data_IF_613277281308
#
_entry.id   IF_613277281308
#
_cell.length_a   1.000
_cell.length_b   1.000
_cell.length_c   1.000
_cell.angle_alpha   90.00
_cell.angle_beta   90.00
_cell.angle_gamma   90.00
#
_symmetry.space_group_name_H-M   'P 1'
#
loop_
_entity.id
_entity.type
_entity.pdbx_description
1 polymer ?
#
# COMPACT_ATOMS: atom_id res chain seq x y z
N UNK A 1 -23.96 -19.01 2.59
CA UNK A 1 -23.28 -18.22 2.93
C UNK A 1 -23.18 -16.96 3.07
N UNK A 2 -24.04 -16.60 3.73
CA UNK A 2 -23.98 -14.96 3.76
C UNK A 2 -22.72 -13.96 4.31
N UNK A 3 -21.51 -13.83 3.25
CA UNK A 3 -20.77 -12.61 3.48
C UNK A 3 -21.30 -11.48 3.98
N UNK A 4 -21.03 -11.34 5.47
CA UNK A 4 -21.35 -10.47 6.19
C UNK A 4 -20.40 -9.15 5.75
N UNK A 5 -20.72 -8.56 4.17
CA UNK A 5 -19.83 -7.53 3.97
C UNK A 5 -19.96 -6.43 4.90
N UNK A 6 -19.13 -5.54 5.37
CA UNK A 6 -19.02 -4.70 6.20
C UNK A 6 -19.58 -3.89 6.02
N UNK A 7 -20.37 -3.11 6.48
CA UNK A 7 -21.14 -2.05 6.32
C UNK A 7 -19.52 -0.46 5.96
N UNK A 8 -19.66 0.10 4.89
CA UNK A 8 -18.63 1.04 5.26
C UNK A 8 -17.89 0.72 5.99
N UNK A 9 -16.52 0.65 5.46
CA UNK A 9 -15.25 0.73 5.92
C UNK A 9 -14.80 1.71 6.17
N UNK A 10 -14.93 2.39 7.57
CA UNK A 10 -14.72 3.85 7.90
C UNK A 10 -13.47 3.48 8.20
N UNK A 11 -12.56 4.40 6.91
CA UNK A 11 -11.66 4.82 6.47
C UNK A 11 -10.79 6.13 7.41
N UNK A 12 -10.23 6.15 8.13
CA UNK A 12 -9.70 6.99 9.16
C UNK A 12 -9.29 8.58 8.51
N UNK A 13 -9.69 9.77 8.33
CA UNK A 13 -9.10 10.87 8.05
C UNK A 13 -7.60 11.11 8.69
N UNK A 14 -6.92 10.22 7.81
CA UNK A 14 -5.00 9.94 8.23
C UNK A 14 -4.58 10.28 6.72
N UNK A 15 -3.68 10.87 6.97
CA UNK A 15 -2.06 10.65 5.60
C UNK A 15 -1.14 9.93 5.67
N UNK A 16 -1.08 9.74 4.57
CA UNK A 16 0.06 8.55 4.19
C UNK A 16 1.46 8.36 5.40
N UNK A 17 2.01 10.10 5.53
CA UNK A 17 2.80 10.03 6.45
C UNK A 17 2.61 9.48 7.82
N UNK A 18 1.44 9.37 8.58
CA UNK A 18 0.97 8.84 9.55
C UNK A 18 1.03 7.84 9.56
N UNK A 19 0.36 6.90 9.09
CA UNK A 19 0.60 5.62 8.87
C UNK A 19 2.24 5.17 8.94
N UNK A 20 2.68 5.75 7.94
CA UNK A 20 4.38 5.10 8.16
C UNK A 20 5.08 5.01 9.62
N UNK A 21 4.51 6.66 10.14
CA UNK A 21 5.63 6.90 11.41
C UNK A 21 4.64 5.76 12.36
N UNK A 22 3.26 5.88 11.99
CA UNK A 22 3.08 4.55 13.19
C UNK A 22 3.45 3.10 13.06
N UNK A 23 3.78 2.84 11.79
CA UNK A 23 3.69 1.35 11.19
C UNK A 23 5.87 1.58 12.16
N UNK A 24 6.43 2.46 11.27
CA UNK A 24 8.15 2.49 12.16
C UNK A 24 7.88 2.70 13.34
N UNK A 25 6.94 3.05 14.16
CA UNK A 25 7.33 3.03 15.58
C UNK A 25 7.46 1.88 16.14
N UNK A 26 6.15 1.04 15.80
CA UNK A 26 6.01 -0.37 15.96
C UNK A 26 6.91 -1.33 15.82
N UNK A 27 7.42 -1.16 14.49
CA UNK A 27 8.73 -2.00 14.27
C UNK A 27 10.00 -1.85 14.96
N UNK A 28 10.21 -0.45 15.52
CA UNK A 28 11.21 -0.21 16.57
C UNK A 28 10.97 -0.84 18.27
N UNK A 29 9.79 -0.80 18.46
CA UNK A 29 9.46 -0.63 19.45
C UNK A 29 8.27 -1.51 20.31
N UNK A 30 8.15 -2.40 21.45
CA UNK A 30 6.72 -2.98 21.88
C UNK A 30 6.10 -1.77 22.36
N UNK A 31 5.05 -1.30 21.74
CA UNK A 31 3.94 -0.43 22.16
C UNK A 31 2.98 -0.52 22.45
N UNK A 32 2.53 -0.11 23.91
CA UNK A 32 1.27 -0.06 24.05
C UNK A 32 0.09 0.88 23.35
N UNK A 33 -1.07 0.65 23.31
CA UNK A 33 -2.03 1.72 23.03
C UNK A 33 -1.97 3.25 23.77
N UNK A 34 -1.67 2.92 24.52
CA UNK A 34 -1.44 4.29 25.86
C UNK A 34 -0.19 5.33 25.23
N UNK A 35 1.11 4.29 24.44
CA UNK A 35 2.18 4.53 24.52
C UNK A 35 2.15 5.36 22.61
N UNK A 36 0.92 5.26 22.20
CA UNK A 36 0.71 5.71 21.08
C UNK A 36 0.03 6.45 21.40
N UNK A 37 -0.57 6.70 21.91
CA UNK A 37 -1.53 7.91 21.95
C UNK A 37 -0.79 9.02 22.96
N UNK A 38 0.12 9.00 23.40
CA UNK A 38 1.12 9.89 24.57
C UNK A 38 2.39 10.32 23.08
N UNK A 39 2.59 9.21 21.87
CA UNK A 39 3.45 9.96 21.39
C UNK A 39 2.28 10.69 19.65
N UNK A 40 1.47 11.13 20.02
CA UNK A 40 0.60 11.38 19.04
C UNK A 40 0.26 11.14 17.80
N UNK A 41 0.71 9.23 17.67
CA UNK A 41 0.03 8.69 16.49
C UNK A 41 -0.41 8.03 16.43
N UNK A 42 -1.73 7.94 17.71
CA UNK A 42 -3.04 7.11 17.70
C UNK A 42 -3.86 8.32 18.19
N UNK A 43 -5.49 8.10 17.45
CA UNK A 43 -6.48 9.07 17.59
C UNK A 43 -7.76 8.59 17.91
N UNK A 44 -8.75 9.12 18.93
CA UNK A 44 -9.93 8.63 19.21
C UNK A 44 -9.67 7.73 20.37
N UNK A 45 -10.92 7.64 21.04
CA UNK A 45 -11.17 6.87 22.18
C UNK A 45 -11.33 4.93 21.97
N UNK A 46 -10.38 4.95 23.25
CA UNK A 46 -10.64 3.62 22.86
C UNK A 46 -9.26 2.66 21.98
N UNK A 47 -9.86 1.08 21.11
CA UNK A 47 -8.54 0.81 20.48
C UNK A 47 -7.95 1.40 19.42
N UNK A 48 -8.79 3.15 18.90
CA UNK A 48 -7.85 3.81 18.06
C UNK A 48 -8.03 3.73 16.39
N UNK A 49 -8.57 4.70 15.86
CA UNK A 49 -8.61 4.85 14.47
C UNK A 49 -7.61 4.05 13.82
N UNK A 50 -6.44 4.24 13.66
CA UNK A 50 -5.45 3.84 13.48
C UNK A 50 -4.46 2.20 13.69
N UNK A 51 -5.12 1.92 14.54
CA UNK A 51 -4.81 0.59 15.08
C UNK A 51 -6.17 -0.29 14.37
N UNK A 52 -6.81 -0.09 14.52
CA UNK A 52 -7.79 -0.63 13.92
C UNK A 52 -7.97 -0.57 12.24
N UNK A 53 -7.77 0.33 11.59
CA UNK A 53 -7.39 0.13 10.35
C UNK A 53 -6.62 -0.35 9.76
N UNK A 54 -4.83 -0.42 10.43
CA UNK A 54 -3.91 -1.56 10.40
C UNK A 54 -4.54 -2.85 10.62
N UNK A 55 -4.62 -3.13 11.95
CA UNK A 55 -5.09 -4.79 12.11
C UNK A 55 -6.21 -4.82 10.94
N UNK A 56 -7.28 -4.54 10.35
CA UNK A 56 -8.12 -4.63 9.14
C UNK A 56 -6.92 -5.15 8.18
N UNK A 57 -6.07 -4.09 7.57
CA UNK A 57 -5.39 -4.77 6.50
C UNK A 57 -4.29 -5.75 7.16
N UNK A 58 -4.49 -6.51 8.61
CA UNK A 58 -3.59 -7.39 9.31
C UNK A 58 -1.82 -6.91 8.90
N UNK A 59 -1.63 -5.67 9.13
CA UNK A 59 -0.55 -4.95 8.94
C UNK A 59 0.02 -5.37 10.60
N UNK A 60 -1.03 -5.34 11.66
CA UNK A 60 -0.79 -4.87 12.99
C UNK A 60 -1.84 -5.98 13.56
N UNK A 61 -1.46 -6.56 14.57
CA UNK A 61 -2.42 -7.24 16.01
C UNK A 61 -2.04 -6.49 17.32
N UNK A 62 -3.05 -6.80 17.69
CA UNK A 62 -2.78 -5.88 19.49
C UNK A 62 -3.30 -7.56 20.37
N UNK A 63 -2.29 -7.93 20.92
CA UNK A 63 -2.20 -8.77 22.01
C UNK A 63 -1.81 -8.60 23.45
N UNK A 64 -2.24 -8.67 24.22
CA UNK A 64 -2.14 -8.18 25.63
C UNK A 64 -2.25 -6.50 25.84
N UNK A 65 -2.85 -5.99 24.97
CA UNK A 65 -2.91 -4.44 24.82
C UNK A 65 -1.86 -3.82 24.51
N UNK A 66 -0.78 -4.83 23.70
CA UNK A 66 0.54 -4.35 22.89
C UNK A 66 0.21 -4.44 21.19
N UNK A 67 0.53 -3.40 20.91
CA UNK A 67 0.23 -3.17 19.47
C UNK A 67 1.83 -4.12 18.40
N UNK A 68 1.90 -5.43 18.08
CA UNK A 68 3.05 -6.06 17.63
C UNK A 68 2.60 -6.23 15.91
N UNK A 69 3.52 -6.43 15.15
CA UNK A 69 3.49 -5.96 13.36
C UNK A 69 3.26 -7.56 13.54
N UNK A 70 2.27 -7.79 12.31
CA UNK A 70 2.08 -9.16 11.98
C UNK A 70 3.63 -9.56 10.69
N UNK A 71 3.53 -10.69 10.53
CA UNK A 71 4.16 -11.43 9.13
C UNK A 71 3.92 -10.42 8.15
N UNK A 72 2.71 -10.19 7.70
CA UNK A 72 2.26 -9.26 6.69
C UNK A 72 3.30 -7.46 7.23
N UNK A 73 2.89 -7.40 8.17
CA UNK A 73 3.05 -5.92 8.86
C UNK A 73 5.00 -5.88 8.92
N UNK A 74 5.45 -7.23 9.02
CA UNK A 74 7.09 -7.48 9.07
C UNK A 74 8.03 -7.28 7.41
N UNK A 75 6.98 -7.68 6.40
CA UNK A 75 7.31 -7.48 5.08
C UNK A 75 7.04 -6.35 4.86
N UNK A 76 5.83 -5.79 5.24
CA UNK A 76 5.74 -4.37 4.49
C UNK A 76 7.08 -3.42 5.21
N UNK A 77 7.41 -3.26 6.55
CA UNK A 77 8.63 -2.79 6.90
C UNK A 77 9.95 -2.97 6.28
N UNK A 78 9.97 -4.26 6.01
CA UNK A 78 11.52 -4.68 5.09
C UNK A 78 11.55 -4.20 3.35
N UNK A 79 10.02 -3.98 3.13
CA UNK A 79 10.31 -3.57 1.55
C UNK A 79 10.14 -1.88 1.30
N UNK A 80 9.87 -1.33 2.59
CA UNK A 80 9.69 0.13 2.70
C UNK A 80 11.08 0.76 2.93
N UNK A 81 11.95 -0.04 3.76
CA UNK A 81 13.30 0.36 3.60
C UNK A 81 13.98 0.34 2.45
N UNK A 82 13.40 -0.43 1.06
CA UNK A 82 14.16 -0.27 -0.14
C UNK A 82 13.32 0.52 -1.03
N UNK A 83 11.77 0.17 -0.83
CA UNK A 83 11.09 0.93 -2.08
C UNK A 83 10.60 2.06 -1.55
N UNK A 84 10.93 2.69 -0.27
CA UNK A 84 9.76 4.04 0.19
C UNK A 84 8.66 3.53 0.47
N UNK A 85 7.99 5.10 0.33
CA UNK A 85 6.51 4.47 0.38
C UNK A 85 5.73 3.99 -0.41
N UNK A 86 6.19 4.00 -1.63
CA UNK A 86 5.46 3.22 -2.66
C UNK A 86 5.03 1.61 -2.27
N UNK A 87 5.45 1.12 -1.33
CA UNK A 87 5.03 -0.34 -1.12
C UNK A 87 3.76 -0.13 -0.49
N UNK A 88 3.01 1.04 0.13
CA UNK A 88 1.93 1.12 0.56
C UNK A 88 0.82 1.03 -0.51
N UNK A 89 1.07 1.40 -1.87
CA UNK A 89 0.40 0.81 -3.18
C UNK A 89 -0.11 -0.43 -3.36
N UNK A 90 0.70 -1.16 -3.12
CA UNK A 90 0.55 -2.81 -3.67
C UNK A 90 -0.63 -3.13 -2.06
N UNK A 91 -0.12 -2.55 -1.10
CA UNK A 91 -0.71 -3.09 0.10
C UNK A 91 -2.16 -2.62 0.07
N UNK A 92 -2.23 -1.45 -0.07
CA UNK A 92 -3.98 -0.36 -0.37
C UNK A 92 -4.75 -1.05 -1.62
N UNK A 93 -3.70 -1.30 -2.62
CA UNK A 93 -4.41 -1.84 -3.88
C UNK A 93 -5.22 -3.32 -3.45
N UNK A 94 -4.29 -4.41 -2.65
CA UNK A 94 -5.01 -5.64 -2.68
C UNK A 94 -5.74 -5.77 -1.28
N UNK A 95 -5.55 -4.89 0.07
CA UNK A 95 -6.97 -5.07 1.23
C UNK A 95 -7.27 -3.87 1.29
N UNK A 96 -7.93 -2.82 0.52
CA UNK A 96 -8.88 -1.86 0.19
C UNK A 96 -9.69 -1.43 -1.02
N UNK A 97 -10.48 -2.26 -1.09
CA UNK A 97 -11.32 -2.42 -2.32
C UNK A 97 -11.77 -1.28 -3.09
N UNK A 98 -11.91 -0.34 -1.52
CA UNK A 98 -12.44 1.33 -2.34
C UNK A 98 -10.80 1.76 -2.93
N UNK A 99 -9.64 1.76 -2.55
CA UNK A 99 -8.69 2.26 -2.82
C UNK A 99 -8.12 1.46 -4.37
N UNK A 100 -8.76 0.47 -4.50
CA UNK A 100 -8.22 -0.26 -5.93
C UNK A 100 -9.55 0.14 -7.25
N UNK A 101 -10.49 0.49 -6.67
CA UNK A 101 -12.45 0.77 -7.14
C UNK A 101 -11.62 2.62 -7.86
N UNK A 102 -11.04 3.59 -7.02
CA UNK A 102 -10.30 4.68 -7.10
C UNK A 102 -9.29 4.49 -8.26
N UNK A 103 -8.21 3.57 -8.13
CA UNK A 103 -7.23 3.40 -8.92
C UNK A 103 -7.55 3.13 -10.60
N UNK A 104 -8.34 1.84 -10.47
CA UNK A 104 -8.92 1.53 -11.52
C UNK A 104 -9.49 2.48 -12.37
N UNK A 105 -10.43 3.09 -11.57
CA UNK A 105 -11.44 4.23 -12.53
C UNK A 105 -10.31 5.21 -13.19
N UNK A 106 -9.47 5.66 -12.32
CA UNK A 106 -8.67 6.91 -12.79
C UNK A 106 -7.66 6.30 -13.97
N UNK A 107 -7.39 5.00 -14.03
CA UNK A 107 -6.23 4.07 -14.98
C UNK A 107 -7.42 4.19 -16.03
N UNK A 108 -8.71 3.95 -16.07
CA UNK A 108 -9.04 3.81 -17.46
C UNK A 108 -9.67 4.91 -18.08
N UNK A 109 -10.23 6.37 -17.39
CA UNK A 109 -10.02 7.57 -17.74
C UNK A 109 -10.05 8.59 -17.03
N UNK A 110 -9.31 9.83 -18.02
CA UNK A 110 -9.00 11.20 -16.67
C UNK A 110 -10.46 11.72 -15.98
N UNK A 111 -10.57 12.18 -14.98
CA UNK A 111 -12.20 12.17 -14.13
C UNK A 111 -12.07 13.50 -13.25
N UNK A 112 -13.01 14.05 -13.46
CA UNK A 112 -13.31 15.02 -12.09
C UNK A 112 -13.54 14.75 -10.97
N UNK A 113 -13.54 15.48 -9.51
CA UNK A 113 -13.13 14.71 -8.33
C UNK A 113 -14.83 14.28 -7.77
N UNK A 114 -16.19 14.81 -8.22
CA UNK A 114 -17.27 14.09 -7.84
C UNK A 114 -17.68 13.21 -8.65
N UNK A 115 -17.86 13.47 -10.45
CA UNK A 115 -17.57 11.98 -10.86
C UNK A 115 -16.68 10.69 -10.41
N UNK A 116 -15.39 10.86 -9.76
CA UNK A 116 -14.73 9.74 -9.60
C UNK A 116 -15.61 9.47 -8.09
N UNK A 117 -16.15 10.03 -7.68
CA UNK A 117 -16.69 9.45 -6.18
C UNK A 117 -17.99 9.08 -6.96
N UNK A 118 -18.85 9.48 -7.81
CA UNK A 118 -19.68 8.04 -8.07
C UNK A 118 -19.67 7.05 -8.81
N UNK A 119 -18.23 7.77 -9.86
CA UNK A 119 -18.15 6.21 -10.35
C UNK A 119 -17.55 4.87 -9.25
N UNK A 120 -16.57 5.63 -8.55
CA UNK A 120 -16.19 4.22 -7.55
C UNK A 120 -17.20 4.24 -6.31
N UNK A 121 -18.40 4.78 -5.87
CA UNK A 121 -19.87 3.78 -5.56
C UNK A 121 -20.42 2.93 -6.02
N UNK A 122 -21.00 3.68 -7.63
CA UNK A 122 -21.11 2.49 -8.47
C UNK A 122 -20.55 0.89 -8.60
N UNK A 123 -19.39 0.97 -8.74
CA UNK A 123 -18.48 0.06 -8.58
C UNK A 123 -18.66 -0.94 -7.79
N UNK A 124 -18.36 -0.01 -6.40
CA UNK A 124 -18.58 -0.70 -5.04
C UNK A 124 -19.93 -1.13 -5.15
N UNK A 125 -21.06 -0.45 -5.30
CA UNK A 125 -22.56 -1.22 -5.18
C UNK A 125 -22.75 -2.52 -5.53
N UNK A 126 -22.05 -2.32 -6.93
CA UNK A 126 -22.26 -3.71 -7.61
C UNK A 126 -21.69 -5.51 -7.08
N UNK A 127 -20.65 -4.82 -6.39
CA UNK A 127 -19.27 -5.69 -5.50
C UNK A 127 -20.39 -5.69 -4.09
N UNK A 128 -20.82 -4.78 -3.29
CA UNK A 128 -21.65 -4.99 -2.28
C UNK A 128 -22.85 -3.88 -2.05
N UNK A 129 -23.88 -4.63 -2.46
CA UNK A 129 -25.18 -3.44 -2.56
C UNK A 129 -25.11 -2.68 -1.03
N UNK A 130 -24.48 -3.16 0.32
CA UNK A 130 -24.82 -2.40 1.40
C UNK A 130 -23.87 -0.81 1.40
N UNK A 131 -22.42 -1.38 1.13
CA UNK A 131 -21.31 -0.47 1.14
C UNK A 131 -21.65 0.75 0.42
N UNK A 132 -21.07 1.49 0.72
CA UNK A 132 -21.02 3.14 0.28
C UNK A 132 -19.57 3.93 1.26
N UNK A 133 -18.77 4.40 -0.18
CA UNK A 133 -17.42 5.30 0.31
C UNK A 133 -18.39 6.95 0.65
N UNK A 134 -18.32 6.91 1.94
CA UNK A 134 -18.58 8.70 2.48
C UNK A 134 -17.24 9.73 1.84
N UNK A 135 -17.43 10.99 1.58
CA UNK A 135 -16.85 11.94 0.73
C UNK A 135 -15.66 12.25 2.03
N UNK A 136 -15.61 11.52 2.84
CA UNK A 136 -13.89 12.16 3.84
C UNK A 136 -13.48 10.99 3.43
N UNK A 137 -13.51 9.69 3.71
CA UNK A 137 -13.01 8.26 3.05
C UNK A 137 -12.15 8.25 1.98
N UNK A 138 -13.01 9.10 1.04
CA UNK A 138 -12.88 9.23 -0.18
C UNK A 138 -11.61 10.02 -0.63
N UNK A 139 -12.04 11.42 0.24
CA UNK A 139 -10.87 12.61 -0.12
C UNK A 139 -9.63 12.05 0.44
N UNK A 140 -9.65 11.17 1.47
CA UNK A 140 -8.41 10.35 2.17
C UNK A 140 -8.19 9.23 1.47
N UNK A 141 -8.46 8.85 0.96
CA UNK A 141 -8.26 7.71 -0.10
C UNK A 141 -7.25 8.38 -1.50
N UNK A 142 -7.86 9.29 -2.13
CA UNK A 142 -7.23 10.10 -3.36
C UNK A 142 -6.23 10.60 -2.45
N UNK A 143 -6.15 11.27 -1.45
CA UNK A 143 -4.95 12.01 -0.53
C UNK A 143 -3.81 11.17 -0.98
N UNK A 144 -4.38 9.81 -0.51
CA UNK A 144 -3.29 8.75 -0.37
C UNK A 144 -2.70 8.35 -1.72
N UNK A 145 -3.49 8.19 -2.54
CA UNK A 145 -3.11 7.94 -3.95
C UNK A 145 -2.19 9.08 -4.68
N UNK A 146 -2.20 10.23 -4.17
CA UNK A 146 -1.50 11.65 -4.84
C UNK A 146 -0.15 11.70 -3.62
N UNK A 147 -0.24 11.19 -2.35
CA UNK A 147 1.14 11.14 -1.97
C UNK A 147 1.69 10.21 -1.97
N UNK A 148 1.18 8.47 -2.69
CA UNK A 148 1.97 8.04 -3.54
C UNK A 148 2.37 8.12 -4.91
N UNK A 149 2.05 8.95 -5.43
CA UNK A 149 2.23 9.43 -7.10
C UNK A 149 1.65 8.45 -7.68
N UNK A 150 0.56 8.01 -7.56
CA UNK A 150 -0.23 7.16 -8.75
C UNK A 150 -1.26 8.23 -9.45
N UNK A 151 -1.61 8.98 -9.04
CA UNK A 151 -2.44 10.10 -9.34
C UNK A 151 -2.20 11.48 -9.58
N UNK A 152 -2.54 12.41 -10.33
CA UNK A 152 -2.37 13.78 -10.22
C UNK A 152 -3.59 14.58 -10.27
N UNK A 153 -3.67 15.67 -9.98
CA UNK A 153 -4.95 16.66 -10.68
C UNK A 153 -4.06 17.79 -11.73
N UNK A 154 -4.76 17.46 -12.79
CA UNK A 154 -4.14 18.32 -13.68
C UNK A 154 -5.35 18.85 -14.16
N UNK A 155 -5.58 20.28 -14.59
CA UNK A 155 -6.60 20.89 -15.21
C UNK A 155 -8.08 21.06 -14.27
N UNK A 156 -8.50 20.69 -13.11
CA UNK A 156 -9.21 20.17 -12.57
C UNK A 156 -9.73 18.43 -12.60
N UNK A 157 -9.08 17.57 -13.61
CA UNK A 157 -9.09 16.56 -13.27
C UNK A 157 -8.26 15.10 -12.97
N UNK A 158 -8.20 14.65 -12.62
CA UNK A 158 -7.44 13.56 -12.08
C UNK A 158 -7.04 12.50 -12.95
N UNK A 159 -5.82 12.56 -12.97
CA UNK A 159 -5.06 12.00 -14.41
C UNK A 159 -4.30 10.70 -13.69
N UNK A 160 -4.09 9.16 -14.39
CA UNK A 160 -3.45 8.10 -13.69
C UNK A 160 -1.36 8.29 -13.81
N UNK A 161 -1.05 8.65 -13.35
CA UNK A 161 0.83 8.53 -13.59
C UNK A 161 1.35 7.43 -13.59
N UNK A 162 0.52 6.04 -13.33
CA UNK A 162 1.47 4.70 -13.61
C UNK A 162 1.68 4.54 -12.05
N UNK A 163 1.80 3.35 -12.11
CA UNK A 163 2.23 2.52 -11.13
C UNK A 163 3.29 2.86 -10.15
N UNK A 164 2.96 3.36 -8.72
CA UNK A 164 4.47 3.95 -8.09
C UNK A 164 5.23 2.44 -7.51
N UNK A 165 5.08 1.65 -7.26
CA UNK A 165 5.78 0.21 -6.83
C UNK A 165 6.41 -0.21 -8.65
N UNK A 166 6.16 -0.05 -9.52
CA UNK A 166 7.21 -0.29 -10.64
C UNK A 166 7.92 1.14 -10.65
N UNK A 167 7.53 2.16 -10.76
CA UNK A 167 8.63 3.49 -10.20
C UNK A 167 9.73 3.08 -9.68
N UNK A 168 9.19 2.51 -8.11
CA UNK A 168 10.44 2.51 -7.63
C UNK A 168 10.95 1.28 -7.54
N UNK A 169 10.35 0.02 -7.56
CA UNK A 169 11.19 -0.89 -8.25
C UNK A 169 11.97 -0.49 -9.33
N UNK A 170 11.93 0.08 -10.28
CA UNK A 170 12.82 0.46 -11.34
C UNK A 170 13.72 0.99 -11.10
N UNK A 171 13.42 2.51 -10.20
CA UNK A 171 14.41 3.49 -9.38
C UNK A 171 15.17 2.68 -8.27
N UNK A 172 14.72 1.93 -8.13
CA UNK A 172 15.54 0.96 -7.20
C UNK A 172 16.81 0.30 -8.57
N UNK A 173 16.61 -0.41 -9.02
CA UNK A 173 17.56 -1.34 -9.87
C UNK A 173 18.60 -0.67 -10.62
N UNK A 174 17.67 0.74 -11.29
CA UNK A 174 18.60 1.51 -11.65
C UNK A 174 20.11 2.15 -10.72
N UNK A 175 19.19 2.76 -9.71
CA UNK A 175 20.50 3.00 -8.82
C UNK A 175 21.38 1.83 -8.50
N UNK A 176 20.95 0.75 -8.49
CA UNK A 176 21.85 -0.24 -7.59
C UNK A 176 22.39 -1.60 -8.40
N UNK A 177 21.99 -1.28 -9.62
CA UNK A 177 22.65 -2.15 -10.97
C UNK A 177 22.68 -1.77 -12.28
N UNK A 178 23.09 -2.07 -13.39
CA UNK A 178 23.53 -1.85 -14.74
C UNK A 178 22.63 -2.91 -15.49
N UNK A 179 21.63 -1.97 -16.16
CA UNK A 179 21.13 -2.32 -16.89
C UNK A 179 21.50 -2.34 -18.83
N UNK A 180 21.27 -3.93 -18.74
CA UNK A 180 21.78 -4.29 -20.53
C UNK A 180 20.59 -4.99 -21.33
N UNK A 181 20.17 -4.53 -21.75
CA UNK A 181 19.25 -4.94 -22.95
C UNK A 181 17.69 -4.53 -21.99
N UNK A 182 17.14 -5.79 -22.00
CA UNK A 182 15.69 -5.87 -21.17
C UNK A 182 15.96 -6.20 -19.10
N UNK A 183 17.23 -6.41 -19.29
CA UNK A 183 17.66 -7.28 -17.62
C UNK A 183 18.24 -6.21 -16.98
N UNK A 184 18.44 -6.16 -15.61
CA UNK A 184 18.66 -5.22 -15.04
C UNK A 184 20.05 -6.14 -14.16
N UNK A 185 21.04 -6.10 -13.78
CA UNK A 185 22.00 -6.67 -13.29
C UNK A 185 22.48 -6.00 -12.02
N UNK A 186 22.90 -7.15 -10.92
CA UNK A 186 22.47 -6.22 -9.49
C UNK A 186 23.33 -7.56 -8.74
N UNK A 187 24.05 -6.76 -7.66
CA UNK A 187 24.28 -7.74 -6.54
C UNK A 187 23.66 -8.38 -5.63
N UNK A 188 24.09 -9.44 -5.30
CA UNK A 188 23.16 -10.41 -4.33
C UNK A 188 22.14 -9.98 -3.16
N UNK A 189 23.14 -9.08 -2.69
CA UNK A 189 22.61 -8.22 -1.12
C UNK A 189 21.57 -7.30 -1.63
N UNK A 190 21.19 -6.68 -2.87
CA UNK A 190 20.54 -5.91 -3.50
C UNK A 190 19.41 -5.86 -4.35
N UNK A 191 19.08 -7.87 -3.97
CA UNK A 191 18.48 -8.33 -5.03
C UNK A 191 17.09 -8.39 -4.02
N UNK A 192 15.77 -7.25 -4.43
CA UNK A 192 14.72 -7.40 -3.58
C UNK A 192 13.67 -8.38 -3.51
N UNK A 193 13.67 -9.58 -4.43
CA UNK A 193 12.83 -11.10 -4.64
C UNK A 193 13.88 -12.04 -5.35
N UNK A 194 14.55 -12.85 -4.30
CA UNK A 194 15.66 -13.38 -4.93
C UNK A 194 15.05 -14.43 -5.80
N UNK A 195 13.90 -14.81 -5.88
CA UNK A 195 13.13 -15.78 -6.80
C UNK A 195 13.09 -15.03 -8.17
N UNK A 196 13.12 -14.46 -8.67
CA UNK A 196 12.92 -13.18 -9.26
C UNK A 196 14.49 -13.03 -10.32
N UNK A 197 15.38 -13.21 -9.57
CA UNK A 197 16.99 -13.21 -10.44
C UNK A 197 17.56 -14.87 -10.35
N UNK A 198 18.50 -14.37 -11.45
CA UNK A 198 18.98 -15.38 -11.57
C UNK A 198 20.69 -15.32 -11.78
N UNK A 199 21.53 -15.72 -11.00
CA UNK A 199 23.09 -16.01 -10.71
C UNK A 199 23.37 -15.69 -12.52
N UNK A 200 24.29 -14.97 -12.70
CA UNK A 200 24.83 -15.12 -14.12
C UNK A 200 26.35 -15.34 -14.16
N UNK A 201 26.98 -16.71 -13.90
CA UNK A 201 28.26 -16.59 -13.88
C UNK A 201 29.01 -16.00 -14.94
N UNK A 202 30.39 -15.34 -15.31
CA UNK A 202 31.43 -15.52 -13.82
C UNK A 202 31.44 -14.48 -12.80
N UNK A 203 30.09 -13.73 -13.24
CA UNK A 203 29.96 -12.06 -12.27
C UNK A 203 29.66 -12.14 -11.15
N UNK A 204 29.14 -12.90 -10.46
CA UNK A 204 28.32 -13.19 -9.42
C UNK A 204 27.15 -11.72 -9.20
N UNK A 205 26.32 -11.51 -10.39
CA UNK A 205 25.84 -10.81 -10.65
C UNK A 205 24.32 -11.34 -10.55
N UNK A 206 23.36 -10.73 -10.31
CA UNK A 206 21.98 -11.48 -10.54
C UNK A 206 21.35 -10.54 -11.66
N UNK A 207 20.90 -11.48 -12.54
CA UNK A 207 20.09 -10.95 -13.88
C UNK A 207 18.70 -11.05 -13.36
N UNK A 208 17.90 -10.05 -12.66
CA UNK A 208 16.44 -9.61 -12.32
C UNK A 208 15.55 -9.20 -13.28
N UNK A 209 14.62 -9.93 -13.12
CA UNK A 209 13.32 -9.56 -14.10
C UNK A 209 12.66 -8.73 -13.17
N UNK A 210 12.03 -7.45 -13.28
CA UNK A 210 11.38 -6.69 -12.70
C UNK A 210 9.89 -6.84 -12.79
N UNK A 211 9.48 -7.50 -14.09
CA UNK A 211 7.90 -7.64 -13.69
C UNK A 211 7.67 -8.62 -12.62
N UNK A 212 8.94 -9.90 -12.44
CA UNK A 212 8.56 -11.08 -11.92
C UNK A 212 8.48 -10.16 -10.35
N UNK A 213 9.40 -8.89 -10.21
CA UNK A 213 9.33 -8.48 -8.80
C UNK A 213 8.28 -8.03 -8.25
N UNK A 214 7.87 -7.12 -8.97
CA UNK A 214 6.62 -6.52 -9.25
C UNK A 214 5.24 -6.96 -8.40
N UNK A 215 4.99 -8.54 -9.42
CA UNK A 215 3.87 -9.32 -9.52
C UNK A 215 4.28 -9.45 -7.71
N UNK A 216 5.28 -10.55 -7.24
CA UNK A 216 5.65 -11.03 -6.25
C UNK A 216 5.37 -10.44 -5.10
N UNK A 217 6.03 -9.07 -5.26
CA UNK A 217 5.58 -7.94 -4.42
C UNK A 217 3.94 -7.72 -3.86
N UNK A 218 3.44 -8.00 -5.19
CA UNK A 218 1.72 -7.60 -5.05
C UNK A 218 0.96 -8.89 -4.72
N UNK A 219 1.40 -10.23 -5.00
CA UNK A 219 1.09 -10.93 -4.38
C UNK A 219 1.52 -11.50 -3.02
N UNK A 220 2.42 -11.02 -2.24
CA UNK A 220 2.72 -10.92 -1.08
C UNK A 220 1.80 -10.01 0.23
N UNK A 221 1.16 -9.16 -0.78
CA UNK A 221 0.07 -8.05 0.23
C UNK A 221 -1.24 -9.16 -0.22
N UNK A 222 -1.74 -9.23 -1.22
CA UNK A 222 -3.22 -10.29 -1.40
C UNK A 222 -3.56 -11.14 -0.45
N UNK A 223 -2.53 -11.59 0.64
CA UNK A 223 -2.92 -12.93 1.32
C UNK A 223 -3.45 -14.37 0.88
N UNK A 224 -3.45 -15.29 1.53
CA UNK A 224 -3.85 -16.97 1.61
C UNK A 224 -5.42 -15.97 1.84
N UNK A 225 -6.56 -16.55 1.11
CA UNK A 225 -7.50 -16.63 1.24
C UNK A 225 -7.62 -17.86 2.46
#
# INVERSE_FOLDING_TARGET
MVVTVQRSITFPPIRLRRIDEYVMYIARRNATLNDLRESGLEIGRGKGDITRFLERLKVVEVVNGVVALTTLGKTLVSLREWLGHAVYHPLLYQRVPQYKLLIDVVRERNVGIEELHTAVNDRLLKISPTAWLNKVAFKTLLQIAEDLGAVDKQGGVYVFLGDPLVKAVTEYHMKYGVKIGQSFYITRDKVIIRECGKEEPPSNLYKVDLDCVVLKIYNLFAGEN
#
